data_IF_859696799663
#
_entry.id   IF_859696799663
#
_cell.length_a   1.000
_cell.length_b   1.000
_cell.length_c   1.000
_cell.angle_alpha   90.00
_cell.angle_beta   90.00
_cell.angle_gamma   90.00
#
_symmetry.space_group_name_H-M   'P 1'
#
loop_
_entity.id
_entity.type
_entity.pdbx_description
1 polymer ?
#
# COMPACT_ATOMS: atom_id res chain seq x y z
N UNK A 1 -9.84 13.07 -3.21
CA UNK A 1 -11.24 12.42 -2.45
C UNK A 1 -11.83 13.13 -1.45
N UNK A 2 -13.04 13.79 -1.61
CA UNK A 2 -14.08 14.64 -0.80
C UNK A 2 -13.53 14.27 1.15
N UNK A 3 -13.18 15.34 1.52
CA UNK A 3 -13.49 15.15 3.26
C UNK A 3 -12.12 14.37 3.82
N UNK A 4 -11.08 13.92 2.91
CA UNK A 4 -9.87 13.68 3.34
C UNK A 4 -8.90 14.47 3.67
N UNK A 5 -7.82 14.44 4.63
CA UNK A 5 -7.40 15.77 4.40
C UNK A 5 -6.63 15.08 3.94
N UNK A 6 -5.08 16.15 3.26
CA UNK A 6 -3.88 15.72 3.24
C UNK A 6 -2.66 14.59 3.53
N UNK A 7 -2.78 14.84 4.67
CA UNK A 7 -2.24 13.62 4.97
C UNK A 7 -2.70 11.99 4.75
N UNK A 8 -4.16 12.09 5.59
CA UNK A 8 -4.95 10.90 4.98
C UNK A 8 -5.15 10.72 3.81
N UNK A 9 -5.07 11.35 3.01
CA UNK A 9 -4.87 10.58 1.69
C UNK A 9 -3.39 10.06 1.28
N UNK A 10 -2.61 10.98 1.37
CA UNK A 10 -1.45 10.30 1.32
C UNK A 10 -0.96 8.90 2.35
N UNK A 11 -1.65 8.87 3.29
CA UNK A 11 -1.42 7.70 4.07
C UNK A 11 -2.06 6.38 3.41
N UNK A 12 -3.12 6.58 2.58
CA UNK A 12 -3.73 5.86 1.84
C UNK A 12 -3.38 5.47 0.39
N UNK A 13 -2.29 6.25 0.04
CA UNK A 13 -1.79 6.45 -1.23
C UNK A 13 -0.50 4.83 -0.98
N UNK A 14 0.44 5.52 0.26
CA UNK A 14 1.43 4.86 0.51
C UNK A 14 1.07 3.27 1.15
N UNK A 15 -0.46 3.22 2.01
CA UNK A 15 -0.57 1.99 2.01
C UNK A 15 -0.60 0.78 0.98
N UNK A 16 -1.39 2.14 -0.19
CA UNK A 16 -1.44 0.75 -1.10
C UNK A 16 0.10 0.69 -2.48
N UNK A 17 0.77 1.71 -2.21
CA UNK A 17 2.53 1.54 -2.64
C UNK A 17 2.78 0.25 -2.05
N UNK A 18 3.05 -0.03 -0.22
CA UNK A 18 3.57 -0.84 0.28
C UNK A 18 2.81 -1.95 -0.07
N UNK A 19 1.44 -2.06 -0.44
CA UNK A 19 1.04 -3.56 -1.09
C UNK A 19 1.64 -3.79 -2.08
N UNK A 20 1.93 -2.89 -3.37
CA UNK A 20 2.05 -2.83 -4.50
C UNK A 20 3.40 -3.37 -4.10
N UNK A 21 4.39 -3.42 -3.53
CA UNK A 21 6.23 -3.84 -3.31
C UNK A 21 5.73 -5.00 -2.52
N UNK A 22 4.62 -5.32 -1.84
CA UNK A 22 4.87 -6.51 -1.23
C UNK A 22 4.35 -7.64 -2.87
N UNK A 23 3.75 -7.46 -3.51
CA UNK A 23 3.36 -8.19 -4.17
C UNK A 23 4.30 -8.92 -5.21
N UNK A 24 4.88 -7.65 -5.47
CA UNK A 24 6.52 -7.65 -7.00
C UNK A 24 7.16 -8.20 -5.35
N UNK A 25 7.41 -8.26 -4.55
CA UNK A 25 7.95 -9.35 -3.63
C UNK A 25 7.82 -10.75 -3.86
N UNK A 26 6.39 -11.08 -3.46
CA UNK A 26 5.75 -12.27 -3.83
C UNK A 26 6.17 -12.82 -5.27
N UNK A 27 5.95 -11.94 -5.82
CA UNK A 27 6.36 -12.65 -7.46
C UNK A 27 7.86 -12.95 -7.87
N UNK A 28 8.69 -12.42 -7.18
CA UNK A 28 10.12 -12.54 -7.16
C UNK A 28 10.51 -13.78 -6.56
N UNK A 29 9.95 -13.94 -5.43
CA UNK A 29 9.69 -15.67 -4.86
C UNK A 29 9.46 -16.57 -5.78
N UNK A 30 8.40 -16.44 -6.23
CA UNK A 30 7.46 -17.31 -7.13
C UNK A 30 8.31 -17.65 -7.88
N UNK A 31 9.29 -16.69 -8.75
CA UNK A 31 10.12 -16.89 -10.00
C UNK A 31 11.20 -17.09 -9.41
N UNK A 32 11.63 -17.11 -8.49
CA UNK A 32 13.10 -17.57 -7.70
C UNK A 32 14.23 -16.35 -8.77
N UNK A 33 13.36 -15.06 -8.89
CA UNK A 33 14.21 -14.08 -9.50
C UNK A 33 14.98 -13.23 -7.73
N UNK A 34 15.72 -13.80 -7.20
CA UNK A 34 16.38 -13.02 -5.94
C UNK A 34 16.63 -11.64 -5.97
N UNK A 35 17.62 -11.38 -7.75
CA UNK A 35 17.39 -9.90 -7.70
C UNK A 35 16.67 -9.40 -7.72
N UNK A 36 15.61 -9.52 -8.36
CA UNK A 36 14.54 -8.80 -8.37
C UNK A 36 13.59 -8.76 -7.24
N UNK A 37 13.55 -9.69 -6.51
CA UNK A 37 13.43 -9.64 -4.96
C UNK A 37 14.02 -8.72 -4.02
N UNK A 38 15.48 -9.03 -4.14
CA UNK A 38 16.26 -7.61 -3.45
C UNK A 38 15.88 -6.01 -3.82
N UNK A 39 15.97 -6.06 -4.94
CA UNK A 39 15.08 -4.70 -5.69
C UNK A 39 14.24 -3.89 -5.12
N UNK A 40 13.20 -5.21 -5.13
CA UNK A 40 11.41 -4.91 -4.24
C UNK A 40 11.77 -4.67 -3.31
N UNK A 41 12.61 -5.40 -2.46
CA UNK A 41 12.28 -5.27 -1.17
C UNK A 41 13.07 -4.35 -0.67
N UNK A 42 14.15 -3.27 -0.98
CA UNK A 42 14.73 -2.43 -0.85
C UNK A 42 13.42 -1.19 -1.00
N UNK A 43 12.82 -1.56 -2.14
CA UNK A 43 11.94 -0.06 -2.09
C UNK A 43 10.43 -0.30 -1.45
N UNK A 44 10.10 -1.60 -1.00
CA UNK A 44 9.47 -2.19 0.23
C UNK A 44 9.74 -1.13 1.63
N UNK A 45 11.07 -1.10 1.84
CA UNK A 45 11.33 -0.54 2.96
C UNK A 45 11.03 0.80 2.85
N UNK A 46 11.68 1.44 1.96
CA UNK A 46 11.37 2.45 1.94
C UNK A 46 10.10 3.49 2.33
N UNK A 47 9.34 2.13 1.53
CA UNK A 47 7.72 2.49 1.13
C UNK A 47 6.90 2.69 2.87
N UNK A 48 7.28 1.73 3.45
CA UNK A 48 7.00 1.46 4.58
C UNK A 48 7.51 2.20 5.42
N UNK A 49 8.41 2.81 5.60
CA UNK A 49 9.39 4.24 6.63
C UNK A 49 8.26 4.92 6.34
N UNK A 50 7.79 5.82 4.92
CA UNK A 50 7.17 6.68 4.38
C UNK A 50 5.85 6.45 5.60
N UNK A 51 5.62 5.60 4.99
CA UNK A 51 3.65 5.34 5.73
C UNK A 51 4.65 5.06 6.96
N UNK A 52 5.13 4.76 8.05
CA UNK A 52 5.10 4.96 8.99
C UNK A 52 4.84 6.60 9.62
N UNK A 53 5.97 6.99 8.97
CA UNK A 53 6.25 8.89 9.00
C UNK A 53 4.67 9.05 8.88
N UNK A 54 4.27 8.72 8.18
CA UNK A 54 2.65 9.76 7.78
C UNK A 54 1.45 9.07 8.87
N UNK A 55 1.88 7.58 9.39
CA UNK A 55 0.84 7.54 10.63
C UNK A 55 1.28 8.20 11.57
N UNK A 56 2.46 8.66 12.13
CA UNK A 56 2.95 9.25 13.19
C UNK A 56 2.18 10.61 12.80
N UNK A 57 2.47 11.33 11.77
CA UNK A 57 1.91 12.61 11.91
C UNK A 57 0.74 12.61 12.16
N UNK A 58 -0.47 11.56 11.63
CA UNK A 58 -1.54 11.35 11.93
C UNK A 58 -1.68 11.05 12.82
N UNK A 59 -0.99 10.44 13.83
CA UNK A 59 -1.60 10.31 15.39
C UNK A 59 -1.23 11.40 15.69
N UNK A 60 0.09 12.14 15.81
CA UNK A 60 0.06 13.49 16.63
C UNK A 60 -1.05 14.33 15.92
N UNK A 61 -1.37 14.36 14.84
CA UNK A 61 -2.58 15.17 14.61
C UNK A 61 -3.59 15.71 15.39
N UNK A 62 -4.22 16.91 15.60
CA UNK A 62 -5.33 16.85 16.80
C UNK A 62 -6.94 16.03 15.92
N UNK A 63 -6.76 16.02 14.68
CA UNK A 63 -7.74 15.06 14.42
C UNK A 63 -7.16 13.65 14.24
N UNK A 64 -7.82 12.79 14.18
CA UNK A 64 -6.99 11.62 13.86
C UNK A 64 -7.41 11.32 12.49
N UNK A 65 -6.81 10.08 11.48
CA UNK A 65 -7.43 9.57 10.10
C UNK A 65 -9.07 8.87 10.97
N UNK A 66 -9.53 9.21 9.87
CA UNK A 66 -11.72 8.71 10.29
C UNK A 66 -11.79 7.24 9.17
N UNK A 67 -11.68 6.43 10.18
CA UNK A 67 -11.34 4.70 9.62
C UNK A 67 -12.15 4.89 8.51
N UNK A 68 -13.35 5.39 8.23
CA UNK A 68 -14.12 4.94 7.11
C UNK A 68 -14.02 5.26 6.08
N UNK A 69 -12.91 7.00 6.24
CA UNK A 69 -13.23 7.54 5.15
C UNK A 69 -11.47 7.02 4.78
N UNK A 70 -10.36 6.79 5.60
CA UNK A 70 -9.30 6.21 5.05
C UNK A 70 -9.51 4.82 4.33
N UNK A 71 -10.61 3.85 4.70
CA UNK A 71 -10.83 2.81 3.79
C UNK A 71 -11.52 2.80 2.71
N UNK A 72 -12.35 3.59 2.57
CA UNK A 72 -13.15 4.41 1.31
C UNK A 72 -11.83 4.89 0.09
N UNK A 73 -10.82 5.24 0.48
CA UNK A 73 -9.58 5.65 -0.02
C UNK A 73 -8.92 4.65 -0.50
N UNK A 74 -8.30 4.16 0.52
CA UNK A 74 -7.70 2.60 0.41
C UNK A 74 -8.62 1.99 -1.11
N UNK A 75 -9.21 1.73 -0.69
CA UNK A 75 -10.43 0.99 -1.63
C UNK A 75 -10.41 2.28 -3.03
N UNK A 76 -10.52 3.43 -3.38
CA UNK A 76 -10.20 3.87 -4.17
C UNK A 76 -9.02 3.96 -5.24
N UNK A 77 -7.77 4.29 -4.14
CA UNK A 77 -6.44 4.08 -4.68
C UNK A 77 -6.17 2.88 -5.23
N UNK A 78 -6.86 1.63 -4.43
CA UNK A 78 -6.55 0.64 -5.03
C UNK A 78 -6.84 0.30 -6.31
N UNK A 79 -8.17 0.97 -6.81
CA UNK A 79 -8.63 0.41 -7.92
C UNK A 79 -8.03 0.87 -9.16
N UNK A 80 -7.17 2.26 -9.21
CA UNK A 80 -6.05 2.81 -9.81
C UNK A 80 -5.09 2.78 -9.97
N UNK A 81 -4.37 1.13 -8.98
CA UNK A 81 -2.95 0.91 -8.86
C UNK A 81 -3.22 -0.28 -8.99
N UNK A 82 -1.83 -0.70 -9.69
CA UNK A 82 -0.98 -2.34 -10.24
C UNK A 82 -1.31 -3.07 -8.73
N UNK A 83 -0.94 -2.72 -7.41
CA UNK A 83 -0.91 -3.08 -6.24
C UNK A 83 -2.52 -4.53 -6.10
N UNK A 84 -3.74 -3.88 -6.73
CA UNK A 84 -5.20 -4.33 -6.35
C UNK A 84 -5.13 -5.56 -7.49
N UNK A 85 -4.51 -5.43 -8.58
CA UNK A 85 -4.51 -6.52 -9.49
C UNK A 85 -4.05 -7.64 -8.94
N UNK A 86 -2.41 -6.94 -8.45
CA UNK A 86 -1.23 -7.93 -8.06
C UNK A 86 -1.46 -8.50 -7.17
N UNK A 87 -2.39 -8.11 -6.18
CA UNK A 87 -3.03 -9.11 -5.46
C UNK A 87 -4.51 -10.30 -5.67
N UNK A 88 -4.49 -10.08 -6.44
CA UNK A 88 -6.20 -10.41 -6.99
C UNK A 88 -5.39 -11.97 -7.01
N UNK A 89 -4.34 -12.64 -7.31
CA UNK A 89 -4.00 -14.04 -7.55
C UNK A 89 -3.70 -14.45 -5.86
N UNK A 90 -3.49 -13.97 -4.79
CA UNK A 90 -3.79 -14.26 -3.58
C UNK A 90 -5.31 -14.36 -3.06
N UNK A 91 -5.98 -14.25 -3.66
CA UNK A 91 -7.77 -13.89 -3.42
C UNK A 91 -8.10 -15.44 -3.51
N UNK A 92 -8.44 -16.14 -3.02
CA UNK A 92 -8.96 -17.52 -3.84
C UNK A 92 -9.94 -17.52 -4.74
N UNK A 93 -10.60 -16.50 -4.54
CA UNK A 93 -11.70 -16.65 -5.77
C UNK A 93 -11.24 -15.90 -7.23
N UNK A 94 -10.51 -15.23 -6.55
CA UNK A 94 -9.71 -14.39 -7.65
C UNK A 94 -8.02 -14.69 -8.81
N UNK A 95 -7.87 -16.22 -8.01
CA UNK A 95 -6.98 -16.96 -8.39
C UNK A 95 -7.96 -17.55 -9.71
N UNK A 96 -6.98 -17.76 -10.17
CA UNK A 96 -7.29 -18.83 -11.60
C UNK A 96 -5.86 -19.10 -12.21
#
# INVERSE_FOLDING_TARGET
>A
MKGLTATEERLAEHYVSVLDYVSRCALGIDRGDWFYLYDKAGTLTEEAERLAELARQAYDAPRRPRKQAVGAAVAWFGRHYRAARLLHPLDPKGRR
#
